data_IF_354364059409
#
_entry.id   IF_354364059409
#
_cell.length_a   1.000
_cell.length_b   1.000
_cell.length_c   1.000
_cell.angle_alpha   90.00
_cell.angle_beta   90.00
_cell.angle_gamma   90.00
#
_symmetry.space_group_name_H-M   'P 1'
#
loop_
_entity.id
_entity.type
_entity.pdbx_description
1 polymer ?
#
# COMPACT_ATOMS: atom_id res chain seq x y z
N UNK A 1 22.02 -6.54 5.26
CA UNK A 1 22.62 -6.16 6.37
C UNK A 1 21.63 -6.92 7.21
N UNK A 2 20.30 -6.70 7.28
CA UNK A 2 19.11 -7.33 8.15
C UNK A 2 19.31 -9.08 8.35
N UNK A 3 19.78 -10.00 7.39
CA UNK A 3 20.06 -11.30 7.31
C UNK A 3 21.30 -11.33 8.03
N UNK A 4 22.28 -10.66 8.27
CA UNK A 4 23.42 -11.11 8.65
C UNK A 4 23.63 -10.62 9.98
N UNK A 5 22.59 -9.57 10.74
CA UNK A 5 23.01 -8.79 11.87
C UNK A 5 22.11 -9.64 13.02
N UNK A 6 22.64 -10.86 13.39
CA UNK A 6 22.48 -11.73 14.12
C UNK A 6 21.89 -10.65 15.93
N UNK A 7 22.59 -9.97 16.08
CA UNK A 7 22.13 -9.13 17.40
C UNK A 7 21.45 -7.85 17.94
N UNK A 8 20.72 -7.83 16.56
CA UNK A 8 19.63 -6.92 16.05
C UNK A 8 18.61 -7.55 15.73
N UNK A 9 18.95 -8.67 14.63
CA UNK A 9 17.41 -8.64 14.28
C UNK A 9 16.91 -10.44 14.13
N UNK A 10 17.98 -10.89 14.83
CA UNK A 10 17.96 -12.45 15.04
C UNK A 10 18.42 -13.36 13.48
N UNK A 11 19.14 -12.37 13.03
CA UNK A 11 19.59 -13.30 11.29
C UNK A 11 18.19 -13.47 10.52
N UNK A 12 18.15 -14.53 9.70
CA UNK A 12 17.63 -14.72 8.73
C UNK A 12 15.96 -15.39 9.31
N UNK A 13 16.11 -15.47 10.70
CA UNK A 13 14.59 -16.06 11.36
C UNK A 13 14.23 -14.71 11.73
N UNK A 14 14.25 -13.55 11.57
CA UNK A 14 13.54 -12.72 11.90
C UNK A 14 13.20 -12.13 13.98
N UNK A 15 12.93 -10.47 13.94
CA UNK A 15 12.31 -10.54 15.17
C UNK A 15 10.82 -10.93 15.42
N UNK A 16 10.82 -11.88 16.07
CA UNK A 16 9.70 -12.71 16.79
C UNK A 16 9.30 -11.98 18.54
N UNK A 17 8.08 -12.49 18.52
CA UNK A 17 7.40 -12.09 20.16
C UNK A 17 6.75 -10.99 20.00
N UNK A 18 6.55 -9.75 19.12
CA UNK A 18 6.58 -8.59 19.53
C UNK A 18 5.18 -8.49 20.29
N UNK A 19 5.33 -7.35 20.77
CA UNK A 19 4.09 -7.47 22.07
C UNK A 19 2.84 -6.95 20.80
N UNK A 20 1.87 -7.53 21.81
CA UNK A 20 0.48 -6.96 20.61
C UNK A 20 -0.41 -5.65 22.05
N UNK A 21 -0.54 -4.83 21.10
CA UNK A 21 -1.07 -3.71 21.86
C UNK A 21 -2.51 -4.26 22.69
N UNK A 22 -2.56 -3.99 24.09
CA UNK A 22 -3.42 -4.44 24.61
C UNK A 22 -4.39 -5.83 25.14
N UNK A 23 -2.76 -6.72 24.54
CA UNK A 23 -3.02 -8.28 24.56
C UNK A 23 -3.13 -8.70 25.71
N UNK A 24 -3.19 -7.86 26.97
CA UNK A 24 -4.16 -8.42 28.08
C UNK A 24 -5.16 -7.66 28.70
N UNK A 25 -6.01 -7.19 28.12
CA UNK A 25 -6.90 -6.05 28.64
C UNK A 25 -8.25 -6.09 27.26
N UNK A 26 -7.61 -7.09 26.42
CA UNK A 26 -8.82 -7.76 25.33
C UNK A 26 -9.04 -8.99 25.54
N UNK A 27 -9.72 -9.65 25.08
CA UNK A 27 -10.14 -11.16 25.44
C UNK A 27 -9.31 -11.77 24.44
N UNK A 28 -8.78 -12.61 23.64
CA UNK A 28 -8.02 -13.54 22.77
C UNK A 28 -9.30 -13.75 21.36
N UNK A 29 -10.12 -14.09 22.45
CA UNK A 29 -11.08 -14.08 21.02
C UNK A 29 -11.66 -13.01 20.10
N UNK A 30 -11.72 -11.85 20.72
CA UNK A 30 -12.04 -10.31 20.47
C UNK A 30 -11.07 -9.89 19.64
N UNK A 31 -9.79 -9.92 19.86
CA UNK A 31 -8.27 -9.48 19.44
C UNK A 31 -8.53 -9.09 17.94
N UNK A 32 -8.98 -9.99 17.18
CA UNK A 32 -8.92 -9.56 15.78
C UNK A 32 -9.87 -8.72 15.21
N UNK A 33 -11.18 -8.82 15.87
CA UNK A 33 -11.86 -7.78 15.75
C UNK A 33 -11.71 -6.73 16.05
N UNK A 34 -10.95 -6.43 17.35
CA UNK A 34 -10.69 -5.13 17.84
C UNK A 34 -9.68 -4.77 16.91
N UNK A 35 -8.11 -5.47 16.38
CA UNK A 35 -7.32 -4.74 16.02
C UNK A 35 -7.27 -4.58 14.45
N UNK A 36 -9.02 -5.19 13.71
CA UNK A 36 -9.44 -4.87 12.72
C UNK A 36 -10.27 -3.40 12.90
N UNK A 37 -10.51 -2.99 13.84
CA UNK A 37 -11.20 -1.54 13.84
C UNK A 37 -10.23 -0.79 14.17
N UNK A 38 -8.98 -1.17 15.13
CA UNK A 38 -7.92 -0.23 15.15
C UNK A 38 -7.48 0.41 13.91
N UNK A 39 -6.75 -0.94 13.02
CA UNK A 39 -6.37 -0.65 11.28
C UNK A 39 -7.27 0.06 10.81
N UNK A 40 -8.57 0.00 10.97
CA UNK A 40 -9.52 0.63 10.38
C UNK A 40 -9.61 2.06 10.42
N UNK A 41 -9.47 2.05 12.00
CA UNK A 41 -9.39 3.71 12.39
C UNK A 41 -8.29 4.52 11.94
N UNK A 42 -6.67 3.89 11.80
CA UNK A 42 -5.71 4.33 11.42
C UNK A 42 -5.86 4.72 9.92
N UNK A 43 -6.31 3.34 9.37
CA UNK A 43 -6.59 3.99 7.88
C UNK A 43 -7.80 5.16 7.16
N UNK A 44 -8.55 5.24 8.38
CA UNK A 44 -9.71 6.12 7.87
C UNK A 44 -9.20 7.24 8.01
N UNK A 45 -8.38 7.82 9.50
CA UNK A 45 -7.81 9.23 9.55
C UNK A 45 -6.52 9.54 8.92
N UNK A 46 -6.29 8.15 8.09
CA UNK A 46 -4.93 8.95 7.37
C UNK A 46 -5.77 9.42 6.29
N UNK A 47 -6.79 8.93 5.47
CA UNK A 47 -7.47 8.97 4.04
C UNK A 47 -7.69 10.14 4.23
N UNK A 48 -8.50 10.30 5.42
CA UNK A 48 -9.21 11.89 5.58
C UNK A 48 -8.38 13.16 5.66
N UNK A 49 -6.85 13.06 6.24
CA UNK A 49 -5.84 13.61 6.75
C UNK A 49 -5.33 13.84 5.05
N UNK A 50 -4.95 12.81 4.41
CA UNK A 50 -4.78 13.11 3.07
C UNK A 50 -5.28 13.60 1.78
N UNK A 51 -6.43 13.36 2.34
CA UNK A 51 -7.78 13.58 1.51
C UNK A 51 -7.73 15.79 2.01
N UNK A 52 -7.61 16.03 2.93
CA UNK A 52 -7.10 17.31 3.66
C UNK A 52 -6.51 18.16 2.95
N UNK A 53 -5.25 17.36 2.70
CA UNK A 53 -3.67 18.11 2.48
C UNK A 53 -3.63 18.56 0.89
N UNK A 54 -4.35 17.06 0.26
CA UNK A 54 -4.03 17.45 -1.42
C UNK A 54 -5.42 18.07 -1.74
N UNK A 55 -6.26 18.46 -1.11
CA UNK A 55 -7.36 19.46 -1.18
C UNK A 55 -6.56 21.24 -1.21
N UNK A 56 -5.44 21.52 -0.24
CA UNK A 56 -5.24 22.45 0.68
C UNK A 56 -4.33 23.24 -0.15
N UNK A 57 -3.83 24.38 0.20
CA UNK A 57 -2.76 24.87 -1.05
C UNK A 57 -1.68 24.25 -1.04
N UNK A 58 -1.13 23.17 -0.19
CA UNK A 58 0.15 22.40 -0.34
C UNK A 58 -0.11 21.54 -1.57
N UNK A 59 -1.20 20.52 -1.60
CA UNK A 59 -1.33 19.79 -2.54
C UNK A 59 -1.65 21.11 -3.90
N UNK A 60 -2.15 21.69 -4.13
CA UNK A 60 -2.31 22.47 -5.32
C UNK A 60 -1.23 22.57 -5.86
N UNK A 61 0.32 23.16 -4.94
CA UNK A 61 1.38 23.42 -5.34
C UNK A 61 2.06 22.00 -5.88
N UNK A 62 1.85 21.05 -5.20
CA UNK A 62 2.57 19.54 -5.34
C UNK A 62 1.69 19.58 -6.98
N UNK A 63 0.21 19.49 -7.45
CA UNK A 63 -0.41 19.22 -8.48
C UNK A 63 0.42 20.16 -9.85
N UNK A 64 0.76 21.35 -9.32
CA UNK A 64 1.33 21.97 -10.18
C UNK A 64 2.70 21.62 -10.63
N UNK A 65 3.42 21.21 -9.76
CA UNK A 65 4.86 20.63 -9.58
C UNK A 65 5.34 19.45 -10.47
N UNK A 66 3.77 18.78 -10.30
CA UNK A 66 3.73 17.37 -11.25
C UNK A 66 3.45 17.35 -12.61
N UNK A 67 2.61 18.76 -13.15
CA UNK A 67 2.70 19.08 -14.00
C UNK A 67 3.99 20.01 -15.01
N UNK A 68 4.23 20.84 -14.25
CA UNK A 68 5.19 21.57 -14.91
C UNK A 68 5.91 22.08 -13.74
N UNK A 69 7.17 21.09 -13.43
CA UNK A 69 8.37 21.62 -12.38
C UNK A 69 9.07 23.17 -12.55
N UNK A 70 9.10 23.66 -13.79
CA UNK A 70 10.10 24.02 -14.38
C UNK A 70 9.12 25.98 -14.05
N UNK A 71 7.79 25.70 -14.48
CA UNK A 71 6.95 26.41 -14.41
C UNK A 71 6.34 27.06 -12.57
N UNK A 72 6.43 26.08 -11.71
CA UNK A 72 6.13 26.13 -10.76
C UNK A 72 7.47 26.72 -9.44
N UNK A 73 8.49 26.72 -10.42
CA UNK A 73 9.72 27.08 -9.57
C UNK A 73 9.90 29.03 -10.27
N UNK A 74 9.49 29.08 -11.34
CA UNK A 74 9.43 30.52 -11.84
C UNK A 74 8.35 31.36 -11.00
N UNK A 75 7.29 30.26 -10.95
CA UNK A 75 6.07 31.04 -9.56
C UNK A 75 6.57 31.20 -8.39
N UNK A 76 7.60 31.38 -8.14
CA UNK A 76 8.36 31.10 -6.22
C UNK A 76 8.26 30.53 -6.13
N UNK A 77 7.77 29.00 -6.17
CA UNK A 77 7.78 27.55 -5.66
C UNK A 77 8.91 27.53 -5.00
N UNK A 78 9.53 27.07 -3.79
CA UNK A 78 10.76 26.08 -3.85
C UNK A 78 10.46 24.96 -4.00
N UNK A 79 10.77 24.01 -5.44
CA UNK A 79 9.92 22.97 -5.33
C UNK A 79 10.98 21.79 -4.41
N UNK A 80 11.84 21.73 -4.19
CA UNK A 80 12.86 20.74 -3.33
C UNK A 80 12.20 20.75 -1.98
N UNK A 81 12.02 22.02 -1.25
CA UNK A 81 11.23 21.71 -0.02
C UNK A 81 9.80 20.86 -0.40
N UNK A 82 9.10 21.10 -1.58
CA UNK A 82 7.70 20.39 -1.31
C UNK A 82 8.02 19.25 -1.85
N UNK A 83 8.79 18.58 -2.23
CA UNK A 83 9.28 16.89 -2.76
C UNK A 83 9.53 16.52 -1.25
N UNK A 84 10.83 17.11 -0.83
CA UNK A 84 10.75 16.74 0.67
C UNK A 84 10.17 16.41 1.54
N UNK A 85 8.93 17.13 1.78
CA UNK A 85 7.94 17.20 2.59
C UNK A 85 7.34 16.07 1.98
N UNK A 86 6.88 15.73 0.66
CA UNK A 86 5.85 14.68 0.57
C UNK A 86 6.65 13.71 0.66
N UNK A 87 7.37 13.19 0.59
CA UNK A 87 8.66 12.25 0.65
C UNK A 87 8.59 11.84 2.21
N UNK A 88 8.60 12.64 3.09
CA UNK A 88 8.58 12.46 5.03
C UNK A 88 7.25 12.26 5.13
N UNK A 89 6.08 13.06 4.67
CA UNK A 89 4.97 12.74 4.87
C UNK A 89 4.73 11.28 4.90
N UNK A 90 4.84 10.64 3.45
CA UNK A 90 5.29 9.23 2.51
C UNK A 90 5.75 7.98 3.79
N UNK A 91 6.49 8.41 3.91
CA UNK A 91 7.47 7.54 4.94
C UNK A 91 6.82 7.84 6.15
N UNK A 92 6.22 8.92 6.72
CA UNK A 92 5.35 8.49 7.74
C UNK A 92 4.43 7.84 7.87
N UNK A 93 3.83 7.98 6.80
CA UNK A 93 2.19 7.05 6.39
C UNK A 93 2.98 5.62 6.11
N UNK A 94 4.01 4.92 5.54
CA UNK A 94 4.46 4.02 5.44
C UNK A 94 4.61 3.27 6.73
N UNK A 95 5.91 3.94 7.43
CA UNK A 95 5.92 3.28 8.87
C UNK A 95 4.30 2.90 9.87
N UNK A 96 4.07 3.92 9.50
CA UNK A 96 2.92 3.49 10.42
C UNK A 96 1.98 2.02 10.09
N UNK A 97 2.15 1.97 8.78
CA UNK A 97 1.32 0.43 8.03
C UNK A 97 2.21 -0.47 8.25
N UNK A 98 3.36 -0.27 8.42
CA UNK A 98 4.87 -1.13 8.88
C UNK A 98 4.60 -1.63 10.25
N UNK A 99 4.74 -0.50 11.70
CA UNK A 99 4.30 -0.66 12.99
C UNK A 99 2.95 -1.35 12.82
N UNK A 100 1.81 -1.22 12.34
CA UNK A 100 0.54 -2.24 12.75
C UNK A 100 1.04 -3.43 11.80
N UNK A 101 1.29 -3.90 10.91
CA UNK A 101 1.92 -4.95 10.03
C UNK A 101 2.39 -6.07 11.13
N UNK A 102 3.19 -5.39 11.79
CA UNK A 102 4.62 -6.15 12.03
C UNK A 102 3.73 -6.30 13.91
N UNK A 103 3.05 -5.20 14.64
CA UNK A 103 2.19 -6.04 15.88
C UNK A 103 1.01 -6.93 15.14
N UNK A 104 0.46 -7.24 14.93
CA UNK A 104 0.00 -8.06 14.03
C UNK A 104 0.07 -9.46 13.21
N UNK A 105 1.36 -9.33 12.98
CA UNK A 105 2.38 -10.66 12.79
C UNK A 105 3.01 -11.28 13.59
N UNK A 106 3.08 -10.64 14.59
CA UNK A 106 4.17 -10.71 15.83
C UNK A 106 5.35 -11.49 15.07
N UNK A 107 6.12 -11.05 14.24
CA UNK A 107 7.02 -11.52 13.49
C UNK A 107 7.27 -10.52 12.61
N UNK A 108 8.91 -10.46 11.98
CA UNK A 108 9.00 -10.12 10.68
C UNK A 108 10.20 -10.70 10.59
N UNK A 109 10.01 -11.24 9.27
CA UNK A 109 11.42 -11.99 8.96
C UNK A 109 11.78 -11.28 7.56
N UNK A 110 12.90 -11.02 6.94
CA UNK A 110 13.67 -10.31 5.96
C UNK A 110 13.03 -11.05 5.11
N UNK A 111 12.25 -12.12 4.44
CA UNK A 111 11.46 -12.36 3.51
C UNK A 111 10.88 -11.63 2.95
N UNK A 112 10.04 -10.97 3.93
CA UNK A 112 8.45 -10.12 3.11
C UNK A 112 8.76 -9.00 3.09
N UNK A 113 10.40 -8.63 3.13
CA UNK A 113 11.06 -7.78 2.25
C UNK A 113 11.49 -7.74 1.21
N UNK A 114 11.46 -8.83 0.28
CA UNK A 114 12.00 -9.32 -1.11
C UNK A 114 11.22 -8.44 -1.46
N UNK A 115 12.38 -7.93 -3.15
CA UNK A 115 11.23 -7.07 -3.91
C UNK A 115 9.88 -7.11 -4.81
N UNK A 116 9.96 -8.71 -4.24
CA UNK A 116 8.85 -9.28 -5.22
C UNK A 116 7.38 -8.64 -4.21
N UNK A 117 7.50 -8.48 -2.47
CA UNK A 117 6.24 -8.11 -1.61
C UNK A 117 6.51 -6.88 -1.35
N UNK A 118 7.34 -6.66 -1.04
CA UNK A 118 7.93 -5.03 -0.40
C UNK A 118 7.62 -4.17 -1.56
N UNK A 119 7.95 -4.52 -2.95
CA UNK A 119 7.97 -3.30 -3.98
C UNK A 119 6.67 -3.47 -4.89
N UNK A 120 6.71 -4.77 -5.75
CA UNK A 120 6.45 -4.83 -6.17
C UNK A 120 4.71 -5.30 -6.60
N UNK A 121 4.29 -5.70 -5.61
CA UNK A 121 3.02 -6.10 -5.34
C UNK A 121 2.16 -4.80 -4.62
N UNK A 122 3.02 -3.80 -3.69
CA UNK A 122 2.45 -2.97 -3.75
C UNK A 122 2.19 -1.74 -4.92
N UNK A 123 3.05 -1.72 -5.74
CA UNK A 123 2.86 -0.77 -6.96
C UNK A 123 1.56 -1.37 -7.86
N UNK A 124 1.67 -2.53 -7.93
CA UNK A 124 0.63 -3.57 -9.03
C UNK A 124 -0.77 -3.03 -7.96
N UNK A 125 -0.99 -2.82 -6.73
CA UNK A 125 -2.08 -2.64 -5.88
C UNK A 125 -2.72 -1.26 -6.34
N UNK A 126 -1.63 -0.19 -6.30
CA UNK A 126 -1.58 0.76 -6.69
C UNK A 126 -2.26 1.58 -7.95
N UNK A 127 -1.41 0.74 -8.96
CA UNK A 127 -1.53 0.72 -10.16
C UNK A 127 -3.29 0.58 -10.66
N UNK A 128 -3.60 -1.06 -10.52
CA UNK A 128 -4.63 -2.28 -10.76
C UNK A 128 -6.35 -0.73 -9.98
N UNK A 129 -5.62 0.01 -8.59
CA UNK A 129 -6.73 0.58 -8.18
C UNK A 129 -6.44 2.10 -8.79
N UNK A 130 -5.39 2.97 -9.68
CA UNK A 130 -5.39 4.37 -9.93
C UNK A 130 -4.70 5.16 -9.05
N UNK A 131 -3.41 5.50 -9.97
CA UNK A 131 -2.42 6.30 -9.03
C UNK A 131 -2.82 7.47 -8.83
N UNK A 132 -4.24 8.21 -8.71
CA UNK A 132 -4.11 9.80 -9.26
C UNK A 132 -5.34 9.95 -8.23
N UNK A 133 -5.99 8.85 -7.13
CA UNK A 133 -6.94 8.84 -6.54
C UNK A 133 -6.22 8.03 -5.33
N UNK A 134 -6.72 8.49 -4.11
CA UNK A 134 -6.63 7.85 -2.69
C UNK A 134 -7.93 7.09 -2.59
N UNK A 135 -8.94 6.96 -2.90
CA UNK A 135 -9.86 5.88 -3.13
C UNK A 135 -9.56 4.71 -4.46
N UNK A 136 -9.12 4.86 -5.21
CA UNK A 136 -8.44 4.05 -6.55
C UNK A 136 -6.87 3.15 -5.46
N UNK A 137 -6.29 3.71 -5.18
CA UNK A 137 -5.11 3.31 -4.45
C UNK A 137 -5.86 2.11 -3.23
N UNK A 138 -7.06 2.80 -2.32
CA UNK A 138 -7.82 2.03 -1.46
C UNK A 138 -8.39 0.68 -2.05
N UNK A 139 -9.63 0.77 -3.00
CA UNK A 139 -9.83 -0.17 -3.89
C UNK A 139 -8.64 -1.22 -4.42
N UNK A 140 -7.76 -1.14 -5.09
CA UNK A 140 -6.90 -1.89 -5.90
C UNK A 140 -5.98 -2.46 -4.75
N UNK A 141 -5.74 -1.85 -3.64
CA UNK A 141 -5.22 -3.17 -1.96
C UNK A 141 -6.21 -3.82 -2.01
N UNK A 142 -7.28 -3.28 -1.94
CA UNK A 142 -8.42 -4.42 -1.26
C UNK A 142 -8.79 -5.66 -2.35
N UNK A 143 -8.72 -5.05 -4.03
CA UNK A 143 -8.99 -6.18 -5.40
C UNK A 143 -7.75 -6.78 -5.17
N UNK A 144 -6.66 -6.69 -4.91
CA UNK A 144 -5.65 -7.57 -5.37
C UNK A 144 -5.32 -8.19 -3.85
N UNK A 145 -5.58 -8.00 -2.99
CA UNK A 145 -5.35 -8.41 -1.79
C UNK A 145 -6.41 -9.93 -1.60
N UNK A 146 -7.61 -9.68 -1.89
CA UNK A 146 -8.78 -9.95 -2.10
C UNK A 146 -8.54 -11.71 -2.80
N UNK A 147 -8.06 -11.29 -4.23
CA UNK A 147 -7.72 -12.30 -5.07
C UNK A 147 -6.58 -12.85 -4.80
N UNK A 148 -5.31 -12.48 -4.36
CA UNK A 148 -4.45 -13.02 -3.46
C UNK A 148 -4.98 -13.97 -2.50
N UNK A 149 -5.86 -13.80 -1.33
CA UNK A 149 -6.62 -14.47 -0.43
C UNK A 149 -7.53 -15.65 -0.71
N UNK A 150 -7.92 -14.96 -2.13
CA UNK A 150 -9.18 -15.88 -2.49
C UNK A 150 -8.86 -16.85 -3.44
N UNK A 151 -7.33 -16.76 -3.89
CA UNK A 151 -6.81 -17.99 -4.71
C UNK A 151 -5.95 -19.01 -3.61
N UNK A 152 -5.86 -18.27 -2.82
CA UNK A 152 -5.33 -19.34 -1.39
C UNK A 152 -6.66 -20.72 -0.93
N UNK A 153 -7.91 -19.97 -0.84
CA UNK A 153 -9.02 -20.72 -0.77
C UNK A 153 -9.23 -21.79 -2.30
N UNK A 154 -9.11 -21.49 -3.05
CA UNK A 154 -9.21 -22.38 -4.23
C UNK A 154 -7.99 -23.69 -4.43
N UNK A 155 -6.57 -22.97 -3.77
CA UNK A 155 -5.26 -23.87 -3.76
C UNK A 155 -5.76 -24.63 -2.97
N UNK A 156 -6.58 -24.69 -1.63
CA UNK A 156 -6.72 -25.46 -0.64
C UNK A 156 -7.56 -26.34 -0.76
N UNK A 157 -8.26 -26.52 -2.31
CA UNK A 157 -9.07 -27.48 -2.77
C UNK A 157 -8.29 -28.52 -3.07
N UNK A 158 -7.06 -28.24 -3.55
CA UNK A 158 -6.36 -28.90 -4.48
C UNK A 158 -5.99 -30.18 -4.03
N UNK A 159 -5.59 -31.18 -4.80
CA UNK A 159 -5.24 -32.56 -4.19
C UNK A 159 -3.85 -32.92 -3.79
N UNK A 160 -3.00 -33.65 -2.40
CA UNK A 160 -2.35 -33.35 -1.63
C UNK A 160 -1.36 -33.73 -2.02
N UNK A 161 -1.16 -34.25 -3.82
CA UNK A 161 0.62 -34.56 -4.42
C UNK A 161 0.47 -33.09 -4.95
N UNK A 162 -0.51 -32.25 -5.21
CA UNK A 162 0.23 -30.48 -5.80
C UNK A 162 0.24 -29.72 -4.40
N UNK A 163 -0.06 -30.14 -3.39
CA UNK A 163 0.69 -29.09 -2.62
C UNK A 163 1.83 -28.86 -2.48
N UNK A 164 3.03 -29.53 -2.90
CA UNK A 164 4.16 -28.95 -2.74
C UNK A 164 4.42 -27.81 -3.82
N UNK A 165 3.65 -27.63 -4.98
CA UNK A 165 3.58 -26.48 -5.95
C UNK A 165 2.90 -25.49 -5.94
N UNK A 166 1.48 -25.91 -5.05
CA UNK A 166 0.38 -24.93 -4.59
C UNK A 166 0.82 -23.42 -4.56
N UNK A 167 2.28 -23.25 -4.13
CA UNK A 167 2.48 -21.58 -3.98
C UNK A 167 2.88 -21.19 -5.15
N UNK A 168 4.32 -22.13 -5.96
CA UNK A 168 4.53 -21.62 -7.38
C UNK A 168 2.91 -21.40 -8.13
N UNK A 169 2.02 -22.38 -8.63
CA UNK A 169 0.84 -22.32 -9.04
C UNK A 169 -0.20 -20.72 -8.03
N UNK A 170 0.15 -20.68 -7.04
CA UNK A 170 -0.73 -19.89 -6.74
C UNK A 170 0.05 -18.29 -7.52
N UNK A 171 1.10 -18.17 -7.53
CA UNK A 171 2.03 -16.63 -7.83
C UNK A 171 2.04 -16.94 -9.50
N UNK A 172 1.66 -17.48 -10.38
CA UNK A 172 1.39 -17.87 -11.69
C UNK A 172 0.10 -17.11 -12.18
N UNK A 173 -1.16 -17.67 -11.23
CA UNK A 173 -1.98 -17.21 -11.30
C UNK A 173 -2.69 -15.81 -11.10
N UNK A 174 -1.95 -15.35 -9.87
CA UNK A 174 -1.79 -14.08 -9.54
C UNK A 174 -1.11 -13.15 -10.54
N UNK A 175 0.11 -13.56 -11.34
CA UNK A 175 0.99 -12.67 -12.17
C UNK A 175 -0.18 -12.52 -13.25
N UNK A 176 -0.61 -13.82 -14.17
CA UNK A 176 -1.32 -13.51 -14.74
C UNK A 176 -2.95 -12.74 -14.82
N UNK A 177 -3.36 -12.74 -13.73
CA UNK A 177 -4.56 -12.08 -13.38
C UNK A 177 -3.88 -10.14 -13.22
N UNK A 178 -2.91 -10.08 -12.81
CA UNK A 178 -2.36 -8.80 -12.83
C UNK A 178 -1.93 -8.56 -14.36
N UNK A 179 -1.61 -8.67 -15.06
CA UNK A 179 -1.17 -8.97 -16.46
C UNK A 179 -2.59 -8.35 -16.73
N UNK A 180 -3.70 -9.34 -16.83
CA UNK A 180 -4.38 -9.40 -17.68
C UNK A 180 -5.18 -7.66 -17.27
N UNK A 181 -5.24 -6.92 -15.85
CA UNK A 181 -5.80 -6.05 -15.33
C UNK A 181 -5.05 -5.13 -15.83
N UNK A 182 -3.63 -4.72 -16.16
CA UNK A 182 -3.16 -4.26 -16.36
C UNK A 182 -3.08 -4.09 -18.24
N UNK A 183 -3.49 -5.06 -18.57
CA UNK A 183 -3.70 -5.09 -20.03
C UNK A 183 -5.34 -3.80 -20.53
N UNK A 184 -6.25 -4.84 -19.79
CA UNK A 184 -7.63 -3.95 -20.03
C UNK A 184 -7.54 -2.68 -19.04
N UNK A 185 -7.15 -2.45 -18.09
CA UNK A 185 -7.45 -1.19 -17.15
C UNK A 185 -6.25 -0.52 -16.98
N UNK A 186 -5.55 0.11 -17.49
CA UNK A 186 -4.33 0.58 -18.11
C UNK A 186 -4.08 2.23 -16.84
N UNK A 187 -5.75 2.46 -17.00
CA UNK A 187 -5.61 3.79 -16.58
C UNK A 187 -5.95 3.64 -14.76
N UNK A 188 -6.17 1.92 -14.45
CA UNK A 188 -7.08 1.69 -12.73
C UNK A 188 -8.17 1.54 -12.99
N UNK A 189 -8.94 0.88 -12.05
CA UNK A 189 -10.45 1.07 -11.87
C UNK A 189 -10.95 2.33 -11.85
N UNK A 190 -10.43 2.91 -10.97
CA UNK A 190 -10.85 4.00 -10.32
C UNK A 190 -9.44 5.33 -10.91
N UNK A 191 -9.54 5.90 -11.94
CA UNK A 191 -8.85 6.88 -12.51
C UNK A 191 -9.20 8.19 -12.54
N UNK A 192 -8.07 9.07 -12.47
CA UNK A 192 -7.90 10.41 -11.93
C UNK A 192 -9.40 10.96 -12.81
N UNK A 193 -10.19 11.77 -11.91
CA UNK A 193 -10.97 12.68 -12.83
C UNK A 193 -10.05 13.73 -12.72
N UNK A 194 -9.77 14.01 -14.06
CA UNK A 194 -9.15 15.11 -15.04
C UNK A 194 -10.31 16.54 -14.80
N UNK A 195 -10.07 17.32 -13.23
CA UNK A 195 -10.98 18.21 -13.39
C UNK A 195 -10.70 19.64 -14.84
N UNK A 196 -11.17 19.61 -15.69
CA UNK A 196 -10.99 20.54 -16.72
C UNK A 196 -11.83 22.23 -16.72
N UNK A 197 -11.01 22.79 -16.00
CA UNK A 197 -11.39 23.95 -15.41
C UNK A 197 -12.72 24.32 -16.74
N UNK A 198 -14.03 24.66 -16.32
CA UNK A 198 -14.85 24.87 -17.08
C UNK A 198 -15.15 26.52 -18.17
N UNK A 199 -13.76 26.70 -17.73
CA UNK A 199 -13.17 27.95 -18.79
C UNK A 199 -12.21 27.81 -20.03
N UNK A 200 -12.36 26.75 -20.80
CA UNK A 200 -12.07 26.26 -22.11
C UNK A 200 -12.64 25.79 -22.63
N UNK A 201 -14.08 26.18 -22.94
CA UNK A 201 -15.48 25.84 -24.03
C UNK A 201 -15.74 27.05 -24.86
N UNK A 202 -15.03 28.57 -24.44
CA UNK A 202 -15.54 29.89 -24.74
C UNK A 202 -14.04 30.25 -25.73
N UNK A 203 -13.76 29.87 -26.66
CA UNK A 203 -12.46 29.85 -27.56
C UNK A 203 -12.65 29.64 -28.83
#
# INVERSE_FOLDING_TARGET
>A
VFNNEGWLANGPRGLMGLPQPLQGVVPPEYYNYFYLAVVFCVMWAVYVAIERAIRSPWGRVLKAIREDEISAAMSGKDVFLFKMQSLVLGSMIMGIGGALYAHYTRAISPDVFTPLYGTFIIWVMLMAGGSGNNRGAILGAFLIWGIWTGTKFLTDLLPYTMKARAPYIRFLIVGILLELILIYRPQGILGEEKRVSRFLEEG
#
